data_IF_901081767785
#
_entry.id   IF_901081767785
#
_cell.length_a   1.000
_cell.length_b   1.000
_cell.length_c   1.000
_cell.angle_alpha   90.00
_cell.angle_beta   90.00
_cell.angle_gamma   90.00
#
_symmetry.space_group_name_H-M   'P 1'
#
loop_
_entity.id
_entity.type
_entity.pdbx_description
1 polymer ?
#
# COMPACT_ATOMS: atom_id res chain seq x y z
N UNK A 1 -0.90 67.18 -34.06
CA UNK A 1 -2.00 67.99 -33.46
C UNK A 1 -2.16 66.78 -31.84
N UNK A 2 -1.74 66.99 -31.08
CA UNK A 2 -1.74 68.20 -29.83
C UNK A 2 -3.16 68.12 -29.34
N UNK A 3 -3.04 68.13 -27.73
CA UNK A 3 -2.67 68.43 -26.68
C UNK A 3 -3.68 67.71 -25.54
N UNK A 4 -2.64 66.81 -24.46
CA UNK A 4 -1.74 67.31 -23.75
C UNK A 4 -2.66 68.50 -22.58
N UNK A 5 -2.81 68.10 -21.22
CA UNK A 5 -2.49 68.82 -19.86
C UNK A 5 -3.59 70.05 -19.34
N UNK A 6 -4.14 69.85 -17.94
CA UNK A 6 -3.45 70.42 -16.46
C UNK A 6 -5.00 69.67 -15.73
N UNK A 7 -4.80 69.50 -14.40
CA UNK A 7 -3.89 69.60 -13.15
C UNK A 7 -4.24 70.87 -12.44
N UNK A 8 -4.66 69.81 -11.04
CA UNK A 8 -4.41 70.27 -9.96
C UNK A 8 -4.61 69.34 -8.95
N UNK A 9 -3.79 68.54 -8.19
CA UNK A 9 -2.93 69.28 -7.30
C UNK A 9 -3.51 69.46 -6.34
N UNK A 10 -4.04 68.71 -5.33
CA UNK A 10 -3.73 69.19 -3.95
C UNK A 10 -4.53 68.24 -2.88
N UNK A 11 -3.86 66.89 -2.05
CA UNK A 11 -4.39 66.74 -0.43
C UNK A 11 -3.37 65.09 -0.79
N UNK A 12 -2.23 65.65 -0.40
CA UNK A 12 -1.18 65.15 0.66
C UNK A 12 -1.51 66.00 1.65
N UNK A 13 -1.40 64.84 2.84
CA UNK A 13 -0.43 64.37 3.44
C UNK A 13 -0.93 64.02 5.17
N UNK A 14 -1.57 62.98 5.71
CA UNK A 14 -1.41 63.00 6.48
C UNK A 14 -1.92 61.24 6.54
N UNK A 15 -2.16 60.08 5.43
CA UNK A 15 -1.78 58.42 5.77
C UNK A 15 -1.26 58.03 5.46
N UNK A 16 0.16 58.43 5.16
CA UNK A 16 1.07 57.54 5.10
C UNK A 16 2.57 57.14 6.00
N UNK A 17 1.81 57.69 7.30
CA UNK A 17 3.01 57.67 8.28
C UNK A 17 2.21 56.39 9.47
N UNK A 18 1.64 56.21 9.42
CA UNK A 18 0.67 55.10 10.29
C UNK A 18 0.50 53.17 10.00
N UNK A 19 0.88 53.49 8.59
CA UNK A 19 1.55 52.50 8.18
C UNK A 19 2.17 51.49 7.82
N UNK A 20 3.37 52.67 8.35
CA UNK A 20 5.10 51.73 8.44
C UNK A 20 5.18 51.23 10.08
N UNK A 21 4.66 50.92 10.89
CA UNK A 21 4.81 50.89 12.50
C UNK A 21 4.10 49.26 12.51
N UNK A 22 3.59 49.22 12.04
CA UNK A 22 2.27 47.60 12.00
C UNK A 22 3.20 46.87 11.06
N UNK A 23 4.40 46.99 10.64
CA UNK A 23 4.83 46.00 9.69
C UNK A 23 6.42 45.86 10.05
N UNK A 24 6.53 45.70 10.90
CA UNK A 24 8.13 45.45 11.87
C UNK A 24 8.00 44.27 13.03
N UNK A 25 7.02 43.72 13.22
CA UNK A 25 6.13 42.80 14.77
C UNK A 25 5.57 41.31 14.18
N UNK A 26 5.77 41.05 13.20
CA UNK A 26 5.54 39.54 12.36
C UNK A 26 6.26 38.80 11.93
N UNK A 27 7.85 38.89 12.32
CA UNK A 27 8.90 37.92 11.81
C UNK A 27 9.80 37.55 13.35
N UNK A 28 8.93 36.82 13.99
CA UNK A 28 9.50 36.03 15.27
C UNK A 28 9.63 34.94 14.91
N UNK A 29 10.39 34.28 14.41
CA UNK A 29 10.95 32.78 14.89
C UNK A 29 9.61 31.54 15.37
N UNK A 30 8.57 31.81 15.42
CA UNK A 30 7.58 30.80 16.08
C UNK A 30 8.27 29.20 16.28
N UNK A 31 9.15 29.09 16.73
CA UNK A 31 9.36 27.25 17.08
C UNK A 31 8.02 26.86 16.83
N UNK A 32 7.70 26.51 15.55
CA UNK A 32 6.62 25.22 15.63
C UNK A 32 6.95 24.19 16.45
N UNK A 33 6.58 23.59 17.44
CA UNK A 33 6.88 22.84 18.58
C UNK A 33 6.16 21.84 17.43
N UNK A 34 6.81 20.44 16.76
CA UNK A 34 5.70 19.45 16.44
C UNK A 34 4.97 19.22 17.58
N UNK A 35 3.81 19.73 17.71
CA UNK A 35 2.53 18.87 18.67
C UNK A 35 3.02 17.74 18.24
N UNK A 36 3.89 16.86 19.16
CA UNK A 36 3.76 15.71 19.07
C UNK A 36 2.03 14.94 19.30
N UNK A 37 1.91 14.62 18.56
CA UNK A 37 0.52 13.30 18.55
C UNK A 37 0.48 12.80 19.77
N UNK A 38 -0.16 12.91 20.75
CA UNK A 38 -0.07 12.25 22.07
C UNK A 38 -0.13 10.53 21.64
N UNK A 39 0.94 9.98 21.32
CA UNK A 39 1.10 8.44 21.62
C UNK A 39 -0.47 7.92 22.23
N UNK A 40 -0.55 6.63 22.01
CA UNK A 40 -1.96 6.56 23.06
C UNK A 40 -1.23 5.91 24.18
N UNK A 41 -1.30 6.17 25.54
CA UNK A 41 -0.58 5.79 26.79
C UNK A 41 -0.27 4.05 26.75
N UNK A 42 0.61 3.85 27.41
CA UNK A 42 1.33 2.56 27.35
C UNK A 42 0.46 1.38 28.31
N UNK A 43 -0.61 1.27 27.74
CA UNK A 43 -1.59 -0.04 28.58
C UNK A 43 -0.48 -0.84 28.67
N UNK A 44 0.21 -1.14 29.99
CA UNK A 44 0.75 -2.24 29.97
C UNK A 44 -0.37 -3.42 30.48
N UNK A 45 -0.45 -4.03 29.63
CA UNK A 45 -1.02 -5.87 29.58
C UNK A 45 0.33 -6.62 29.62
N UNK A 46 0.97 -6.95 30.51
CA UNK A 46 1.97 -7.39 30.51
C UNK A 46 1.35 -9.05 30.90
N UNK A 47 0.78 -9.76 30.33
CA UNK A 47 0.30 -11.04 29.88
C UNK A 47 1.71 -11.26 28.68
N UNK A 48 2.30 -12.77 29.44
CA UNK A 48 2.97 -13.21 27.85
C UNK A 48 1.97 -14.16 27.48
N UNK A 49 1.81 -13.52 26.11
CA UNK A 49 0.62 -14.16 25.08
C UNK A 49 1.18 -15.19 24.31
N UNK A 50 1.36 -16.48 24.64
CA UNK A 50 1.27 -17.55 24.03
C UNK A 50 0.62 -17.23 22.14
N UNK A 51 1.37 -17.05 21.40
CA UNK A 51 0.56 -17.44 20.22
C UNK A 51 0.27 -18.52 19.32
N UNK A 52 -0.92 -18.56 18.54
CA UNK A 52 -1.06 -19.73 18.23
C UNK A 52 -0.51 -20.22 17.35
N UNK A 53 0.05 -21.90 17.47
CA UNK A 53 0.58 -22.62 16.59
C UNK A 53 0.52 -22.90 15.01
N UNK A 54 0.71 -23.27 14.33
CA UNK A 54 0.09 -23.23 12.51
C UNK A 54 -0.53 -24.47 12.84
N UNK A 55 -0.60 -25.44 13.82
CA UNK A 55 -1.53 -26.40 14.31
C UNK A 55 -2.81 -25.95 15.15
N UNK A 56 -3.03 -25.06 15.43
CA UNK A 56 -3.64 -24.42 16.58
C UNK A 56 -4.51 -23.79 15.76
N UNK A 57 -4.11 -23.10 14.53
CA UNK A 57 -4.80 -22.18 13.43
C UNK A 57 -5.48 -22.82 12.23
N UNK A 58 -4.48 -24.20 12.09
CA UNK A 58 -5.60 -24.91 11.04
C UNK A 58 -6.69 -25.74 12.23
N UNK A 59 -6.91 -25.92 13.13
CA UNK A 59 -7.64 -26.39 14.16
C UNK A 59 -8.68 -25.28 14.06
N UNK A 60 -8.31 -24.08 14.59
CA UNK A 60 -9.56 -23.11 14.27
C UNK A 60 -10.07 -22.82 12.93
N UNK A 61 -9.34 -22.42 12.05
CA UNK A 61 -9.82 -22.88 10.63
C UNK A 61 -11.36 -24.18 10.47
N UNK A 62 -10.56 -25.15 10.50
CA UNK A 62 -11.30 -26.45 11.00
C UNK A 62 -12.42 -26.24 11.89
N UNK A 63 -12.76 -25.40 12.65
CA UNK A 63 -13.71 -25.31 13.65
C UNK A 63 -14.93 -24.74 13.09
N UNK A 64 -14.15 -23.60 12.23
CA UNK A 64 -14.82 -22.36 11.96
C UNK A 64 -15.33 -21.72 10.93
N UNK A 65 -14.91 -23.24 9.72
CA UNK A 65 -15.23 -22.34 8.07
C UNK A 65 -16.34 -22.33 7.99
N UNK A 66 -17.26 -22.70 8.60
CA UNK A 66 -18.65 -23.12 8.31
C UNK A 66 -19.60 -22.22 9.36
N UNK A 67 -19.39 -21.20 10.45
CA UNK A 67 -19.97 -20.88 11.21
C UNK A 67 -20.60 -19.62 10.89
N UNK A 68 -21.99 -19.62 10.93
CA UNK A 68 -22.62 -18.64 10.46
C UNK A 68 -22.63 -17.35 11.70
N UNK A 69 -22.45 -15.97 11.21
CA UNK A 69 -22.04 -15.04 11.62
C UNK A 69 -23.72 -14.56 12.70
N UNK A 70 -23.27 -14.29 13.87
CA UNK A 70 -24.06 -14.19 15.08
C UNK A 70 -24.57 -12.34 15.22
N UNK A 71 -24.54 -12.13 14.18
CA UNK A 71 -24.72 -10.95 13.84
C UNK A 71 -25.01 -10.53 12.59
N UNK A 72 -25.76 -9.18 12.40
CA UNK A 72 -26.38 -8.41 10.91
C UNK A 72 -25.69 -7.41 10.09
N UNK A 73 -25.85 -7.23 8.95
CA UNK A 73 -25.24 -5.93 8.20
C UNK A 73 -26.10 -4.66 8.64
N UNK A 74 -25.01 -3.86 9.43
CA UNK A 74 -25.27 -2.50 9.78
C UNK A 74 -25.48 -2.45 11.10
N UNK A 75 -25.26 -3.86 11.75
CA UNK A 75 -25.03 -3.46 13.08
C UNK A 75 -23.47 -3.29 13.49
N UNK A 76 -23.60 -2.47 15.02
CA UNK A 76 -22.30 -2.25 15.20
C UNK A 76 -22.25 -2.76 16.58
N UNK A 77 -20.76 -3.95 16.75
CA UNK A 77 -21.09 -4.49 17.89
C UNK A 77 -20.00 -3.75 18.49
N UNK A 78 -19.86 -4.18 19.87
CA UNK A 78 -19.42 -3.23 20.86
C UNK A 78 -18.40 -4.39 21.84
N UNK A 79 -17.58 -3.54 22.92
CA UNK A 79 -17.05 -4.67 23.48
C UNK A 79 -17.55 -5.89 24.18
N UNK A 80 -19.03 -5.47 24.48
CA UNK A 80 -19.63 -6.80 25.21
C UNK A 80 -20.03 -7.86 23.99
N UNK A 81 -20.15 -7.54 22.83
CA UNK A 81 -20.58 -8.57 21.43
C UNK A 81 -19.02 -9.04 20.74
N UNK A 82 -17.50 -9.12 21.58
CA UNK A 82 -16.48 -9.53 21.00
C UNK A 82 -16.71 -11.28 20.46
N UNK A 83 -16.95 -11.67 21.77
CA UNK A 83 -17.26 -13.02 20.91
C UNK A 83 -17.94 -13.69 20.39
N UNK A 84 -19.00 -12.78 19.91
CA UNK A 84 -19.61 -12.99 18.07
C UNK A 84 -18.83 -13.02 17.19
N UNK A 85 -17.25 -12.73 17.43
CA UNK A 85 -16.34 -11.89 16.24
C UNK A 85 -15.16 -13.07 16.29
N UNK A 86 -15.48 -14.02 17.53
CA UNK A 86 -14.40 -15.09 17.78
C UNK A 86 -14.05 -16.49 16.89
N UNK A 87 -15.13 -17.45 15.87
CA UNK A 87 -15.05 -17.41 14.83
C UNK A 87 -14.60 -17.04 13.48
N UNK A 88 -14.24 -15.39 13.38
CA UNK A 88 -14.04 -15.12 12.20
C UNK A 88 -12.80 -14.04 12.06
N UNK A 89 -12.07 -14.07 13.61
CA UNK A 89 -10.84 -13.56 13.85
C UNK A 89 -9.66 -14.40 14.09
N UNK A 90 -8.46 -14.85 13.29
CA UNK A 90 -7.48 -16.02 14.36
C UNK A 90 -6.80 -15.79 15.62
N UNK A 91 -6.80 -16.44 16.37
CA UNK A 91 -6.82 -16.57 17.90
C UNK A 91 -5.85 -16.03 18.93
N UNK A 92 -6.63 -14.87 19.26
CA UNK A 92 -5.79 -13.78 20.23
C UNK A 92 -5.58 -12.51 19.77
N UNK A 93 -6.27 -12.32 18.12
CA UNK A 93 -6.77 -10.43 17.65
C UNK A 93 -7.59 -10.24 18.05
N UNK A 94 -8.65 -11.20 18.72
CA UNK A 94 -9.59 -10.46 19.39
C UNK A 94 -9.16 -10.05 20.43
N UNK A 95 -8.67 -10.10 21.37
CA UNK A 95 -7.70 -9.72 22.78
C UNK A 95 -7.29 -8.27 22.49
N UNK A 96 -6.79 -7.88 21.58
CA UNK A 96 -6.47 -6.45 20.87
C UNK A 96 -7.39 -5.68 20.82
N UNK A 97 -8.62 -6.38 20.54
CA UNK A 97 -9.68 -5.25 20.58
C UNK A 97 -10.83 -5.37 21.83
N UNK A 98 -10.31 -5.80 22.72
CA UNK A 98 -10.86 -5.55 24.45
C UNK A 98 -10.64 -4.58 25.13
N UNK A 99 -11.46 -3.08 24.50
CA UNK A 99 -10.99 -1.69 24.83
C UNK A 99 -11.88 -1.00 25.21
N UNK A 100 -12.77 -0.36 26.09
CA UNK A 100 -13.56 0.70 26.24
C UNK A 100 -14.05 1.48 25.22
N UNK A 101 -14.69 1.57 24.52
CA UNK A 101 -15.03 2.29 23.29
C UNK A 101 -14.62 1.61 21.92
N UNK A 102 -14.94 -0.06 21.57
CA UNK A 102 -14.17 -0.43 20.63
C UNK A 102 -15.46 -0.60 19.47
N UNK A 103 -15.63 -0.44 18.80
CA UNK A 103 -16.78 -1.00 17.87
C UNK A 103 -16.51 -1.30 16.59
N UNK A 104 -17.58 -2.93 16.22
CA UNK A 104 -17.17 -2.97 14.87
C UNK A 104 -18.49 -3.09 14.09
N UNK A 105 -17.97 -1.96 12.86
CA UNK A 105 -19.61 -1.89 12.02
C UNK A 105 -19.67 -2.91 10.74
N UNK A 106 -20.31 -3.86 10.99
CA UNK A 106 -20.37 -4.66 10.22
C UNK A 106 -21.23 -4.26 8.59
N UNK A 107 -20.49 -4.26 7.63
CA UNK A 107 -20.56 -3.46 6.31
C UNK A 107 -21.58 -4.90 5.80
N UNK A 108 -22.10 -4.53 4.70
CA UNK A 108 -22.66 -5.61 3.38
C UNK A 108 -21.52 -6.16 3.22
N UNK A 109 -21.70 -7.33 3.11
CA UNK A 109 -21.23 -8.82 2.55
C UNK A 109 -21.59 -7.91 0.52
N UNK A 110 -20.31 -8.08 0.07
CA UNK A 110 -20.00 -7.72 -1.30
C UNK A 110 -19.33 -9.14 -2.39
N UNK A 111 -19.61 -8.95 -3.77
CA UNK A 111 -18.88 -9.77 -4.66
C UNK A 111 -17.76 -9.43 -5.21
N UNK A 112 -16.39 -9.10 -4.90
CA UNK A 112 -15.61 -8.00 -5.20
C UNK A 112 -14.79 -8.71 -6.01
N UNK A 113 -15.50 -9.29 -7.58
CA UNK A 113 -14.86 -10.14 -8.61
C UNK A 113 -13.67 -8.87 -9.11
N UNK A 114 -12.58 -9.52 -9.58
CA UNK A 114 -11.87 -9.29 -10.78
C UNK A 114 -12.39 -8.33 -11.97
N UNK A 115 -11.53 -7.17 -12.32
CA UNK A 115 -12.94 -6.33 -13.30
C UNK A 115 -13.01 -7.31 -14.63
N UNK A 116 -14.46 -6.88 -15.29
CA UNK A 116 -14.32 -7.95 -16.23
C UNK A 116 -13.75 -8.07 -17.69
N UNK A 117 -12.80 -7.00 -18.01
CA UNK A 117 -11.58 -7.19 -18.67
C UNK A 117 -10.79 -8.02 -18.36
N UNK A 118 -10.28 -8.04 -17.42
CA UNK A 118 -9.48 -9.10 -17.02
C UNK A 118 -9.59 -10.44 -16.67
N UNK A 119 -11.54 -10.69 -16.51
CA UNK A 119 -12.12 -11.54 -16.57
C UNK A 119 -12.22 -12.53 -18.10
N UNK A 120 -12.52 -11.34 -18.86
CA UNK A 120 -12.22 -11.89 -20.44
C UNK A 120 -11.03 -11.88 -20.91
N UNK A 121 -10.01 -11.62 -20.42
CA UNK A 121 -8.19 -11.66 -20.92
C UNK A 121 -8.10 -13.11 -20.43
N UNK A 122 -8.67 -13.54 -19.15
CA UNK A 122 -8.45 -14.79 -18.38
C UNK A 122 -8.89 -15.93 -19.46
N UNK A 123 -10.35 -15.72 -19.73
CA UNK A 123 -11.09 -16.48 -20.54
C UNK A 123 -10.62 -16.82 -21.81
N UNK A 124 -9.52 -15.65 -22.41
CA UNK A 124 -9.51 -15.94 -23.64
C UNK A 124 -7.82 -16.59 -24.03
N UNK A 125 -7.32 -16.14 -22.74
CA UNK A 125 -5.58 -16.83 -22.42
C UNK A 125 -5.57 -17.32 -21.45
N UNK A 126 -6.27 -18.32 -21.10
CA UNK A 126 -6.27 -19.24 -19.97
C UNK A 126 -6.06 -20.76 -20.39
N UNK A 127 -4.28 -21.66 -19.79
CA UNK A 127 -3.63 -22.56 -19.75
C UNK A 127 -2.76 -22.37 -21.45
N UNK A 128 -2.52 -21.08 -22.02
CA UNK A 128 -1.55 -20.95 -22.26
C UNK A 128 -0.23 -20.34 -22.44
N UNK A 129 -0.14 -19.51 -20.97
CA UNK A 129 0.94 -19.63 -20.59
C UNK A 129 1.52 -20.98 -19.75
N UNK A 130 3.04 -20.81 -19.35
CA UNK A 130 3.83 -21.73 -19.12
C UNK A 130 4.72 -21.69 -18.64
N UNK A 131 5.31 -22.62 -17.43
CA UNK A 131 6.66 -22.11 -16.62
C UNK A 131 7.89 -23.06 -17.25
N UNK A 132 8.66 -22.18 -17.80
CA UNK A 132 10.01 -22.89 -18.17
C UNK A 132 10.63 -23.40 -17.11
N UNK A 133 11.74 -24.23 -17.20
CA UNK A 133 12.25 -25.27 -16.13
C UNK A 133 13.37 -24.36 -15.59
N UNK A 134 13.25 -23.31 -15.34
CA UNK A 134 13.70 -22.21 -14.78
C UNK A 134 12.89 -21.39 -13.92
N UNK A 135 11.76 -21.66 -14.10
CA UNK A 135 10.19 -21.30 -13.23
C UNK A 135 10.04 -20.17 -14.30
N UNK A 136 10.47 -19.68 -14.96
CA UNK A 136 10.18 -18.40 -15.52
C UNK A 136 8.49 -18.77 -16.64
N UNK A 137 8.33 -17.58 -16.64
CA UNK A 137 6.38 -17.10 -17.51
C UNK A 137 6.82 -16.99 -19.08
N UNK A 138 6.11 -17.92 -19.09
CA UNK A 138 6.43 -18.25 -20.95
C UNK A 138 4.88 -18.10 -21.59
N UNK A 139 5.12 -17.39 -22.80
CA UNK A 139 3.57 -17.46 -23.22
C UNK A 139 2.30 -16.52 -23.19
N UNK A 140 2.86 -15.72 -21.59
CA UNK A 140 1.81 -15.23 -21.25
C UNK A 140 1.24 -13.89 -21.50
N UNK A 141 0.20 -13.77 -22.49
CA UNK A 141 -0.48 -12.28 -22.75
C UNK A 141 -0.93 -11.70 -21.81
N UNK A 142 -2.57 -12.18 -21.38
CA UNK A 142 -2.99 -11.26 -20.30
C UNK A 142 -3.78 -12.04 -19.54
N UNK A 143 -4.15 -11.29 -18.35
CA UNK A 143 -5.62 -12.01 -17.42
C UNK A 143 -4.50 -13.00 -16.18
N UNK A 144 -4.80 -14.01 -16.21
CA UNK A 144 -4.76 -14.96 -14.53
C UNK A 144 -4.04 -15.80 -15.61
N UNK A 145 -2.97 -16.12 -15.47
CA UNK A 145 -1.99 -17.14 -16.01
C UNK A 145 -2.40 -18.44 -15.77
N UNK A 146 -2.37 -19.14 -14.78
CA UNK A 146 -2.71 -20.53 -14.56
C UNK A 146 -4.30 -20.61 -13.81
N UNK A 147 -4.57 -21.64 -14.23
CA UNK A 147 -6.41 -21.99 -13.51
C UNK A 147 -6.09 -22.34 -12.35
N UNK A 148 -6.85 -22.35 -11.14
CA UNK A 148 -6.56 -22.64 -9.86
C UNK A 148 -7.07 -23.85 -9.82
N UNK A 149 -7.33 -24.91 -10.92
CA UNK A 149 -7.47 -26.49 -10.74
C UNK A 149 -5.93 -26.75 -11.33
N UNK A 150 -4.45 -26.22 -11.50
CA UNK A 150 -3.20 -26.25 -11.58
C UNK A 150 -2.67 -26.07 -10.06
N UNK A 151 -3.30 -25.16 -9.46
CA UNK A 151 -2.31 -25.13 -7.69
C UNK A 151 -3.39 -26.20 -6.89
N UNK A 152 -2.18 -27.38 -6.83
CA UNK A 152 -2.39 -28.48 -6.00
C UNK A 152 -1.39 -28.14 -4.89
N UNK A 153 -1.86 -29.33 -3.71
CA UNK A 153 -0.86 -29.30 -2.50
C UNK A 153 0.38 -30.70 -3.09
N UNK A 154 -0.43 -31.18 -4.39
CA UNK A 154 0.67 -32.44 -4.75
C UNK A 154 1.58 -32.06 -6.03
N UNK A 155 1.63 -31.23 -6.66
CA UNK A 155 2.69 -30.57 -7.37
C UNK A 155 3.42 -29.58 -6.91
N UNK A 156 4.77 -29.59 -7.43
CA UNK A 156 5.76 -29.12 -6.76
C UNK A 156 5.82 -27.05 -7.20
N UNK A 157 5.03 -27.57 -8.49
CA UNK A 157 5.21 -25.88 -9.41
C UNK A 157 3.81 -25.18 -8.54
N UNK A 158 2.56 -25.63 -7.83
CA UNK A 158 1.73 -25.42 -7.88
C UNK A 158 1.90 -23.65 -6.84
N UNK A 159 3.47 -23.68 -5.68
CA UNK A 159 3.60 -22.62 -5.22
C UNK A 159 3.65 -21.10 -6.57
N UNK A 160 4.76 -21.70 -7.24
CA UNK A 160 5.34 -20.77 -8.81
C UNK A 160 4.52 -20.25 -9.41
N UNK A 161 2.94 -21.41 -9.78
CA UNK A 161 2.08 -20.96 -10.53
C UNK A 161 1.31 -19.74 -10.05
N UNK A 162 0.86 -19.93 -8.71
CA UNK A 162 0.41 -19.10 -7.36
C UNK A 162 1.25 -17.73 -7.09
N UNK A 163 2.24 -17.76 -7.16
CA UNK A 163 3.55 -16.68 -7.22
C UNK A 163 2.73 -15.70 -8.87
N UNK A 164 2.96 -16.45 -9.76
CA UNK A 164 3.06 -15.79 -11.08
C UNK A 164 1.33 -15.23 -11.45
N UNK A 165 0.37 -16.16 -11.05
CA UNK A 165 -1.17 -15.29 -10.76
C UNK A 165 -1.07 -14.33 -9.93
N UNK A 166 -0.49 -14.53 -8.59
CA UNK A 166 -0.53 -12.78 -7.71
C UNK A 166 0.14 -11.71 -7.96
N UNK A 167 1.63 -11.93 -9.50
CA UNK A 167 1.76 -10.76 -9.56
C UNK A 167 1.16 -10.46 -11.24
N UNK A 168 0.27 -11.17 -11.52
CA UNK A 168 -0.56 -10.77 -12.61
C UNK A 168 -1.82 -10.23 -12.15
N UNK A 169 -2.19 -10.06 -11.00
CA UNK A 169 -3.56 -9.85 -10.35
C UNK A 169 -3.74 -8.35 -11.03
N UNK A 170 -5.42 -8.36 -11.33
CA UNK A 170 -5.72 -7.11 -11.15
C UNK A 170 -5.34 -5.72 -10.86
N UNK A 171 -4.50 -4.87 -11.89
CA UNK A 171 -3.42 -3.88 -11.01
C UNK A 171 -4.05 -2.68 -11.89
N UNK A 172 -4.66 -2.69 -12.95
CA UNK A 172 -5.03 -1.34 -14.02
C UNK A 172 -4.29 -0.93 -14.64
N UNK A 173 -3.86 0.36 -14.48
CA UNK A 173 -2.33 1.07 -15.19
C UNK A 173 -1.57 0.99 -14.04
N UNK A 174 -1.84 0.56 -12.97
CA UNK A 174 -0.84 0.57 -11.39
C UNK A 174 -1.36 1.71 -10.52
N UNK A 175 -0.35 2.21 -9.65
CA UNK A 175 -0.44 2.82 -8.74
C UNK A 175 0.09 4.12 -8.59
N UNK A 176 -0.99 5.09 -8.44
CA UNK A 176 -0.13 6.31 -8.11
C UNK A 176 -0.52 6.71 -6.33
N UNK A 177 0.59 7.68 -5.79
CA UNK A 177 0.37 8.03 -4.56
C UNK A 177 1.24 9.13 -4.54
N UNK A 178 0.16 10.33 -3.97
CA UNK A 178 1.39 11.34 -4.69
C UNK A 178 2.07 11.95 -2.98
N UNK A 179 1.75 10.95 -1.53
CA UNK A 179 2.52 11.22 -0.25
C UNK A 179 2.72 9.66 0.06
N UNK A 180 3.21 8.88 -0.38
CA UNK A 180 3.22 7.73 0.27
C UNK A 180 4.45 7.85 1.53
N UNK A 181 3.81 7.71 2.82
CA UNK A 181 4.71 7.43 4.32
C UNK A 181 5.23 6.01 4.45
N UNK A 182 6.72 5.59 3.88
CA UNK A 182 7.33 4.43 4.66
C UNK A 182 8.17 5.10 5.84
N UNK A 183 8.56 3.96 6.46
CA UNK A 183 9.64 3.75 7.74
C UNK A 183 10.38 2.80 7.27
N UNK A 184 12.04 3.39 7.54
CA UNK A 184 12.82 2.54 7.45
C UNK A 184 13.12 1.95 9.06
N UNK A 185 12.93 0.82 8.95
CA UNK A 185 13.05 0.19 10.31
C UNK A 185 14.71 -0.43 10.30
N UNK A 186 14.97 -0.42 11.27
CA UNK A 186 16.06 -1.20 11.75
C UNK A 186 16.25 -1.93 12.76
N UNK A 187 17.41 -3.48 12.90
CA UNK A 187 16.94 -4.11 13.52
C UNK A 187 17.64 -3.48 15.30
N UNK A 188 16.74 -3.40 16.44
CA UNK A 188 16.96 -2.57 17.68
C UNK A 188 16.09 -1.56 18.48
N UNK A 189 14.60 -1.94 18.30
CA UNK A 189 13.88 -2.34 18.83
C UNK A 189 13.34 -3.13 20.02
N UNK A 190 12.41 -2.99 21.51
CA UNK A 190 11.84 -3.69 21.93
C UNK A 190 11.34 -4.96 20.88
N UNK A 191 11.97 -5.76 20.75
CA UNK A 191 10.57 -7.06 20.23
C UNK A 191 10.03 -7.58 21.31
N UNK A 192 8.88 -7.27 20.93
CA UNK A 192 7.79 -8.73 21.80
C UNK A 192 8.28 -9.64 21.23
N UNK A 193 8.75 -10.26 21.79
CA UNK A 193 9.17 -12.04 21.36
C UNK A 193 7.58 -12.80 21.03
N UNK A 194 7.23 -13.22 20.01
CA UNK A 194 6.18 -13.68 19.43
C UNK A 194 6.20 -15.53 20.28
N UNK A 195 5.64 -15.70 21.23
CA UNK A 195 5.99 -16.94 21.96
C UNK A 195 5.46 -17.60 20.80
N UNK A 196 5.99 -19.29 20.46
CA UNK A 196 5.75 -20.01 20.00
C UNK A 196 6.15 -20.19 18.57
N UNK A 197 6.73 -18.79 18.17
CA UNK A 197 7.33 -18.81 16.92
C UNK A 197 9.37 -18.90 16.85
N UNK A 198 9.81 -19.73 15.51
CA UNK A 198 11.17 -19.53 15.77
C UNK A 198 11.70 -18.48 16.04
N UNK A 199 12.59 -18.02 17.04
CA UNK A 199 13.18 -16.50 17.23
C UNK A 199 14.04 -16.03 16.24
N UNK A 200 14.39 -16.89 15.19
CA UNK A 200 15.48 -17.21 13.97
C UNK A 200 13.90 -16.50 12.76
N UNK A 201 13.41 -16.74 13.08
CA UNK A 201 12.22 -16.12 12.00
C UNK A 201 10.89 -14.72 12.43
N UNK A 202 11.46 -14.81 14.06
CA UNK A 202 10.76 -14.04 14.24
C UNK A 202 11.70 -12.87 15.38
N UNK A 203 12.55 -12.30 14.21
CA UNK A 203 13.78 -10.85 14.91
C UNK A 203 13.34 -10.16 15.05
N UNK A 204 11.32 -9.43 15.34
CA UNK A 204 10.86 -8.62 15.28
C UNK A 204 11.76 -7.55 16.25
N UNK A 205 11.29 -6.17 16.64
CA UNK A 205 11.81 -5.47 17.38
C UNK A 205 12.84 -4.67 16.29
N UNK A 206 11.78 -3.98 14.70
CA UNK A 206 12.34 -3.04 14.30
C UNK A 206 11.97 -1.40 15.27
N UNK A 207 13.11 -0.52 15.18
CA UNK A 207 13.09 0.45 15.50
C UNK A 207 12.30 1.08 14.42
N UNK A 208 12.03 2.29 14.30
CA UNK A 208 11.43 2.92 13.26
C UNK A 208 12.40 4.32 13.06
N UNK A 209 13.75 4.06 12.31
CA UNK A 209 14.66 5.18 12.31
C UNK A 209 14.75 6.16 12.04
N UNK A 210 13.53 6.07 10.62
CA UNK A 210 13.30 6.97 9.61
C UNK A 210 11.85 7.36 9.05
N UNK A 211 11.52 8.02 9.09
CA UNK A 211 10.33 8.23 7.94
C UNK A 211 10.30 9.30 6.23
N UNK A 212 9.78 8.15 5.54
CA UNK A 212 10.17 8.92 4.13
C UNK A 212 8.60 9.11 3.96
N UNK A 213 8.97 10.09 3.09
CA UNK A 213 7.77 11.23 2.48
C UNK A 213 8.16 10.95 1.15
N UNK A 214 7.42 10.60 0.06
CA UNK A 214 7.53 10.36 -1.37
C UNK A 214 6.50 10.28 -2.24
N UNK A 215 6.48 10.93 -3.50
CA UNK A 215 5.96 10.81 -4.42
C UNK A 215 6.18 9.15 -4.59
N UNK A 216 4.98 7.76 -5.23
CA UNK A 216 5.02 6.91 -5.74
C UNK A 216 4.42 6.84 -7.35
N UNK A 217 5.03 6.30 -7.89
CA UNK A 217 4.05 6.05 -9.54
C UNK A 217 4.63 4.63 -10.08
N UNK A 218 4.25 3.62 -10.09
CA UNK A 218 4.13 2.50 -10.93
C UNK A 218 3.15 2.84 -12.18
N UNK A 219 3.59 2.34 -13.02
CA UNK A 219 2.87 2.63 -14.50
C UNK A 219 2.81 1.23 -15.10
N UNK A 220 2.23 0.29 -15.51
CA UNK A 220 2.53 -0.63 -16.28
C UNK A 220 2.40 -0.34 -18.01
N UNK A 221 3.48 -1.34 -18.80
CA UNK A 221 3.08 -0.97 -20.35
C UNK A 221 2.85 -2.21 -20.82
N UNK A 222 2.82 -3.33 -20.66
CA UNK A 222 2.26 -4.97 -21.07
C UNK A 222 1.24 -5.51 -19.89
N UNK A 223 0.54 -6.67 -20.62
CA UNK A 223 -0.54 -7.38 -20.07
C UNK A 223 -1.77 -6.36 -19.33
N UNK A 224 -2.04 -4.96 -19.70
CA UNK A 224 -3.41 -4.67 -19.40
C UNK A 224 -4.44 -4.88 -20.56
N UNK A 225 -5.36 -5.65 -19.56
CA UNK A 225 -6.41 -6.70 -19.89
C UNK A 225 -7.38 -5.35 -20.84
N UNK A 226 -7.24 -4.14 -19.93
CA UNK A 226 -8.33 -3.20 -20.33
C UNK A 226 -7.77 -2.41 -21.76
N UNK A 227 -6.94 -2.84 -22.37
CA UNK A 227 -6.34 -2.83 -23.53
C UNK A 227 -6.45 -3.51 -24.68
N UNK A 228 -7.03 -4.50 -24.67
CA UNK A 228 -7.13 -5.64 -25.32
C UNK A 228 -7.22 -5.06 -26.82
N UNK A 229 -7.73 -3.81 -27.24
CA UNK A 229 -7.52 -3.12 -28.73
C UNK A 229 -6.54 -3.12 -29.35
N UNK A 230 -5.54 -2.60 -28.40
CA UNK A 230 -3.97 -2.52 -28.43
C UNK A 230 -3.01 -3.51 -28.17
N UNK A 231 -3.97 -4.84 -28.00
CA UNK A 231 -2.75 -6.04 -27.95
C UNK A 231 -2.13 -5.95 -25.97
N UNK A 232 -2.98 -5.40 -25.94
CA UNK A 232 -2.37 -5.37 -24.15
C UNK A 232 -1.32 -4.57 -23.92
N UNK A 233 -1.08 -3.93 -25.25
CA UNK A 233 0.26 -2.78 -24.47
C UNK A 233 -0.41 -1.71 -24.47
N UNK A 234 0.16 -0.72 -23.93
CA UNK A 234 0.36 0.96 -23.42
C UNK A 234 1.00 1.45 -24.60
N UNK A 235 -0.24 2.16 -25.67
CA UNK A 235 -0.02 2.55 -26.81
C UNK A 235 1.24 3.51 -26.74
N UNK A 236 2.50 3.48 -26.51
CA UNK A 236 3.56 3.91 -26.29
C UNK A 236 4.37 2.66 -27.12
N UNK A 237 5.62 3.63 -28.36
CA UNK A 237 6.47 2.83 -29.19
C UNK A 237 7.63 1.91 -28.18
N UNK A 238 7.30 0.53 -28.17
CA UNK A 238 8.61 -0.19 -26.94
C UNK A 238 7.66 -0.41 -25.71
N UNK A 239 6.57 -0.21 -25.50
CA UNK A 239 5.75 -0.83 -24.43
C UNK A 239 5.93 -2.27 -24.05
N UNK A 240 6.12 -2.97 -25.55
CA UNK A 240 6.47 -4.65 -24.93
C UNK A 240 7.68 -4.99 -24.43
N UNK A 241 8.81 -4.15 -24.31
CA UNK A 241 10.14 -4.05 -23.69
C UNK A 241 9.32 -4.28 -22.01
N UNK A 242 8.60 -3.70 -21.63
CA UNK A 242 8.76 -3.66 -19.85
C UNK A 242 7.31 -3.89 -19.61
N UNK A 243 7.18 -4.89 -18.80
CA UNK A 243 6.03 -5.10 -17.39
C UNK A 243 5.00 -3.75 -17.19
N UNK A 244 6.43 -3.36 -16.03
CA UNK A 244 6.19 -1.87 -16.11
C UNK A 244 7.19 -0.85 -15.18
N UNK A 245 7.19 0.45 -15.45
CA UNK A 245 8.17 1.43 -14.49
C UNK A 245 7.39 1.87 -13.46
N UNK A 246 8.35 2.21 -12.45
CA UNK A 246 8.19 2.76 -11.51
C UNK A 246 9.16 4.50 -10.87
N UNK A 247 8.45 4.89 -10.67
CA UNK A 247 9.15 6.56 -10.36
C UNK A 247 8.77 6.46 -8.97
N UNK A 248 9.90 7.16 -8.00
CA UNK A 248 9.85 7.74 -6.76
C UNK A 248 10.42 8.97 -6.50
N UNK A 249 9.88 9.48 -5.78
CA UNK A 249 10.53 11.20 -5.58
C UNK A 249 10.79 11.35 -4.09
N UNK A 250 11.36 11.56 -3.58
CA UNK A 250 11.23 11.80 -2.16
C UNK A 250 11.37 13.15 -1.74
N UNK A 251 10.59 13.48 -0.99
CA UNK A 251 9.77 15.01 -0.45
C UNK A 251 10.57 15.21 1.01
N UNK A 252 10.50 14.12 1.93
CA UNK A 252 11.16 14.36 3.21
C UNK A 252 11.82 13.21 3.87
N UNK A 253 12.94 13.00 4.36
CA UNK A 253 13.29 14.56 5.32
C UNK A 253 14.39 15.47 4.26
N UNK A 254 14.60 15.92 4.83
CA UNK A 254 15.38 17.44 4.08
C UNK A 254 16.58 16.85 2.96
N UNK A 255 17.42 16.19 3.99
CA UNK A 255 18.55 15.39 3.04
C UNK A 255 18.13 14.29 1.91
N UNK A 256 17.00 13.52 1.74
CA UNK A 256 16.36 12.74 1.21
C UNK A 256 15.56 13.62 -0.35
N UNK A 257 15.14 14.70 0.36
CA UNK A 257 14.47 15.78 -0.70
C UNK A 257 15.15 15.85 -1.48
N UNK A 258 14.61 15.74 -2.93
CA UNK A 258 14.86 15.83 -4.58
C UNK A 258 15.08 14.66 -5.12
N UNK A 259 15.96 13.63 -4.01
CA UNK A 259 16.44 12.15 -4.40
C UNK A 259 15.24 11.63 -5.57
N UNK A 260 15.49 11.14 -6.81
CA UNK A 260 14.62 10.31 -7.32
C UNK A 260 14.95 9.10 -7.96
N UNK A 261 14.46 7.94 -7.76
CA UNK A 261 14.27 6.43 -8.36
C UNK A 261 13.63 6.47 -9.14
N UNK A 262 13.94 6.13 -10.74
CA UNK A 262 13.55 5.52 -11.97
C UNK A 262 14.07 3.82 -11.77
N UNK A 263 13.34 2.83 -12.02
CA UNK A 263 13.41 1.15 -11.74
C UNK A 263 12.94 1.18 -13.28
N UNK A 264 12.91 0.30 -14.02
CA UNK A 264 12.51 -0.53 -15.19
C UNK A 264 12.22 -1.88 -15.02
N UNK A 265 11.68 -2.32 -14.73
CA UNK A 265 10.92 -3.91 -14.64
C UNK A 265 10.47 -4.36 -16.29
N UNK A 266 11.44 -5.14 -16.69
CA UNK A 266 11.09 -5.73 -18.37
C UNK A 266 10.38 -6.55 -18.17
N UNK A 267 9.49 -6.90 -19.84
CA UNK A 267 8.34 -7.60 -19.71
C UNK A 267 9.39 -9.47 -19.71
N UNK A 268 10.23 -9.13 -20.32
CA UNK A 268 11.38 -10.36 -20.25
C UNK A 268 11.68 -11.46 -18.58
N UNK A 269 11.36 -12.18 -17.76
CA UNK A 269 11.12 -12.52 -16.77
C UNK A 269 12.62 -12.71 -16.10
N UNK A 270 13.73 -13.11 -17.14
CA UNK A 270 14.87 -13.18 -17.07
C UNK A 270 15.89 -12.06 -16.90
N UNK A 271 15.72 -11.63 -17.59
CA UNK A 271 16.18 -9.90 -17.47
C UNK A 271 16.27 -9.37 -16.43
N UNK A 272 17.28 -8.75 -15.23
CA UNK A 272 17.24 -7.92 -14.25
C UNK A 272 16.37 -6.60 -14.62
N UNK A 273 16.14 -5.71 -13.20
CA UNK A 273 15.45 -4.60 -13.45
C UNK A 273 16.89 -3.86 -13.62
N UNK A 274 16.61 -2.63 -14.42
CA UNK A 274 17.45 -1.67 -14.53
C UNK A 274 17.19 -0.38 -13.59
N UNK A 275 18.32 0.11 -12.59
CA UNK A 275 17.88 1.36 -11.36
C UNK A 275 18.62 2.56 -12.14
N UNK A 276 18.17 3.55 -11.81
CA UNK A 276 18.63 4.99 -11.74
C UNK A 276 18.14 5.52 -10.23
N UNK A 277 19.79 6.38 -10.02
CA UNK A 277 18.75 7.26 -8.76
C UNK A 277 19.94 8.66 -8.98
N UNK A 278 19.32 9.65 -8.88
CA UNK A 278 19.10 10.84 -8.81
C UNK A 278 19.60 11.52 -7.66
N UNK A 279 20.58 11.35 -6.96
CA UNK A 279 20.83 12.19 -5.92
C UNK A 279 21.18 13.46 -6.11
#
# INVERSE_FOLDING_TARGET
MEDNVHVHKKSHTLLCLAALCALRLLFTPSAHAQAQLPGPAPQSHSQTRVLPTREDLQRWIETNLDTPPLFREGDVLVQADLDKLRPFLPPGYLDEFNFPGVEFHVSPSGNYAPHQDYLAATERYLNQARLAGDGALEGYVAGRPFAQAQITRDDPLSGLRAAWNFNHRWKFYGMYVQRYLGALLVKGGAASPLPGFPRDLSQGGGKAVRYLVALYHQAYYSHLAQLASSNYLLPLDGAEEFEYKHYLEFFEPYDMRGRRFLVYRYDDPRRQDDSWSFL
#
